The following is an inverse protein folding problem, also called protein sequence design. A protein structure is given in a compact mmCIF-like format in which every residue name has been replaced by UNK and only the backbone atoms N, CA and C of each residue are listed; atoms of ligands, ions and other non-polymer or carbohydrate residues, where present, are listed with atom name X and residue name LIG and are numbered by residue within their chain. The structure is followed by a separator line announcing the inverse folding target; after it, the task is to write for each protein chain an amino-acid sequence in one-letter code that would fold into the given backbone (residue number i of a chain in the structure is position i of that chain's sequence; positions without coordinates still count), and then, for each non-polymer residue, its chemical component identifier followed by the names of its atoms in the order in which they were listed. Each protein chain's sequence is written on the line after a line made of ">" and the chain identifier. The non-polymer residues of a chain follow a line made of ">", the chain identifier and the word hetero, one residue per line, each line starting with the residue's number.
data_IF_949362077137
#
_entry.id   IF_949362077137
#
_cell.length_a   1.000
_cell.length_b   1.000
_cell.length_c   1.000
_cell.angle_alpha   90.00
_cell.angle_beta   90.00
_cell.angle_gamma   90.00
#
_symmetry.space_group_name_H-M   'P 1'
#
loop_
_entity.id
_entity.type
_entity.pdbx_description
1 polymer ?
#
# COMPACT_ATOMS: atom_id res chain seq x y z
N UNK A 1 20.29 -12.70 7.09
CA UNK A 1 19.94 -13.98 8.03
C UNK A 1 19.38 -14.89 6.47
N UNK A 2 19.84 -16.20 7.03
CA UNK A 2 19.15 -17.24 5.65
C UNK A 2 17.79 -16.73 6.11
N UNK A 3 16.88 -17.08 5.23
CA UNK A 3 15.42 -17.23 4.85
C UNK A 3 15.06 -15.71 4.47
N UNK A 4 15.96 -14.60 4.57
CA UNK A 4 15.07 -13.17 4.26
C UNK A 4 14.73 -12.72 2.90
N UNK A 5 15.22 -13.45 1.41
CA UNK A 5 14.85 -13.74 0.47
C UNK A 5 13.67 -14.32 0.46
N UNK A 6 13.50 -15.54 0.99
CA UNK A 6 12.23 -16.26 0.87
C UNK A 6 11.07 -15.73 2.00
N UNK A 7 11.24 -15.06 2.87
CA UNK A 7 10.25 -13.98 3.82
C UNK A 7 9.94 -13.14 2.84
N UNK A 8 10.95 -11.99 1.84
CA UNK A 8 10.38 -10.77 1.16
C UNK A 8 9.93 -11.75 0.10
N UNK A 9 10.03 -12.71 -0.52
CA UNK A 9 8.54 -13.10 -1.88
C UNK A 9 7.57 -13.81 -1.19
N UNK A 10 7.34 -14.25 -0.15
CA UNK A 10 6.40 -14.80 0.52
C UNK A 10 5.22 -13.60 1.02
N UNK A 11 5.58 -12.83 1.56
CA UNK A 11 4.68 -11.50 2.38
C UNK A 11 4.73 -10.81 1.08
N UNK A 12 4.78 -11.14 -0.40
CA UNK A 12 4.51 -10.14 -1.48
C UNK A 12 3.20 -11.44 -1.64
N UNK A 13 3.75 -12.69 -2.10
CA UNK A 13 2.47 -13.57 -2.52
C UNK A 13 1.10 -13.46 -1.79
N UNK A 14 1.69 -13.83 -0.02
CA UNK A 14 0.24 -13.51 0.87
C UNK A 14 -0.57 -12.46 1.10
N UNK A 15 0.10 -11.14 0.66
CA UNK A 15 -0.57 -9.84 0.57
C UNK A 15 -1.31 -9.40 -0.25
N UNK A 16 -0.72 -10.15 -1.77
CA UNK A 16 -1.31 -9.82 -3.18
C UNK A 16 -2.87 -10.99 -2.54
N UNK A 17 -2.75 -11.75 -2.50
CA UNK A 17 -3.86 -12.88 -2.07
C UNK A 17 -4.82 -12.34 -1.30
N UNK A 18 -4.27 -12.42 -0.05
CA UNK A 18 -5.51 -11.42 0.97
C UNK A 18 -5.78 -10.17 0.25
N UNK A 19 -4.90 -9.57 0.19
CA UNK A 19 -5.62 -8.07 -1.02
C UNK A 19 -6.51 -7.91 -1.95
N UNK A 20 -6.45 -9.16 -2.43
CA UNK A 20 -7.10 -9.03 -3.84
C UNK A 20 -8.71 -10.08 -3.64
N UNK A 21 -9.09 -10.77 -2.40
CA UNK A 21 -10.17 -10.83 -1.67
C UNK A 21 -10.98 -10.22 -1.48
N UNK A 22 -12.50 -9.84 -1.48
CA UNK A 22 -13.50 -8.80 -1.35
C UNK A 22 -13.78 -8.91 0.34
N UNK A 23 -13.88 -10.43 0.81
CA UNK A 23 -14.13 -10.09 2.39
C UNK A 23 -13.01 -10.21 3.20
N UNK A 24 -11.47 -9.94 2.79
CA UNK A 24 -10.80 -9.27 3.79
C UNK A 24 -10.43 -8.18 4.20
N UNK A 25 -11.31 -7.78 5.18
CA UNK A 25 -10.93 -6.43 5.92
C UNK A 25 -9.48 -5.74 6.53
N UNK A 26 -9.12 -6.89 6.90
CA UNK A 26 -7.51 -6.30 7.76
C UNK A 26 -6.84 -7.22 7.60
N UNK A 27 -5.36 -6.86 7.10
CA UNK A 27 -3.87 -7.69 7.69
C UNK A 27 -2.99 -7.51 8.95
N UNK A 28 -2.94 -8.26 9.74
CA UNK A 28 -1.93 -7.88 10.57
C UNK A 28 -0.74 -8.90 10.56
N UNK A 29 0.52 -8.22 10.91
CA UNK A 29 1.49 -9.08 11.20
C UNK A 29 2.24 -8.26 12.78
N UNK A 30 2.77 -10.22 12.89
CA UNK A 30 2.43 -10.37 14.87
C UNK A 30 3.84 -9.55 15.21
N UNK A 31 5.19 -10.18 14.42
CA UNK A 31 6.64 -9.27 15.09
C UNK A 31 7.13 -8.14 14.29
N UNK A 32 6.86 -6.65 14.38
CA UNK A 32 7.30 -5.59 13.82
C UNK A 32 9.46 -5.87 13.55
N UNK A 33 9.92 -6.37 14.64
CA UNK A 33 11.16 -6.78 14.80
C UNK A 33 11.43 -8.03 15.53
N UNK A 34 12.47 -7.98 14.82
CA UNK A 34 13.28 -9.66 15.04
C UNK A 34 13.85 -9.36 16.70
N UNK A 35 14.01 -8.43 17.57
CA UNK A 35 14.06 -7.86 18.91
C UNK A 35 12.62 -8.46 19.36
N UNK A 36 13.23 -9.20 20.71
CA UNK A 36 12.03 -10.06 21.43
C UNK A 36 11.39 -10.55 20.38
N UNK A 37 11.71 -10.55 19.15
CA UNK A 37 10.34 -11.95 18.59
C UNK A 37 9.82 -12.66 19.33
N UNK A 38 8.64 -13.27 19.14
CA UNK A 38 8.25 -14.48 20.02
C UNK A 38 8.86 -15.90 19.43
N UNK A 39 9.34 -16.67 20.49
CA UNK A 39 10.09 -17.79 20.62
C UNK A 39 12.02 -17.48 19.97
N UNK A 40 12.02 -15.84 19.44
CA UNK A 40 13.62 -15.54 19.08
C UNK A 40 13.27 -15.85 17.86
N UNK A 41 12.27 -16.04 16.96
CA UNK A 41 12.16 -16.32 15.38
C UNK A 41 12.62 -15.04 14.51
N UNK A 42 13.34 -14.90 13.66
CA UNK A 42 13.58 -14.09 12.78
C UNK A 42 12.23 -13.46 12.03
N UNK A 43 11.16 -13.47 12.52
CA UNK A 43 10.09 -13.16 12.03
C UNK A 43 9.44 -11.78 11.53
N UNK A 44 10.43 -10.64 11.89
CA UNK A 44 10.05 -9.32 11.56
C UNK A 44 10.54 -8.94 10.43
N UNK A 45 9.61 -7.57 10.47
CA UNK A 45 10.45 -6.68 9.27
C UNK A 45 11.37 -5.86 9.52
N UNK A 46 11.88 -5.52 10.64
CA UNK A 46 13.05 -5.25 10.76
C UNK A 46 14.01 -6.20 11.75
N UNK A 47 15.28 -6.15 11.50
CA UNK A 47 16.05 -6.56 12.40
C UNK A 47 16.47 -6.42 13.74
N UNK A 48 17.11 -6.67 14.66
CA UNK A 48 17.47 -6.82 16.09
C UNK A 48 17.72 -5.23 16.26
N UNK A 49 18.63 -4.67 15.02
CA UNK A 49 19.40 -3.63 15.12
C UNK A 49 18.45 -2.63 14.49
N UNK A 50 16.94 -2.79 14.06
CA UNK A 50 16.19 -1.90 13.33
C UNK A 50 16.26 -1.34 12.21
N UNK A 51 17.18 -2.50 11.76
CA UNK A 51 17.39 -2.05 10.05
C UNK A 51 16.50 -2.70 9.55
N UNK A 52 15.98 -2.30 8.20
CA UNK A 52 14.80 -3.30 7.26
C UNK A 52 15.13 -4.42 6.81
N UNK A 53 14.24 -5.26 6.53
CA UNK A 53 15.10 -6.35 6.11
C UNK A 53 14.17 -6.42 4.61
N UNK A 54 14.61 -7.25 3.18
CA UNK A 54 13.68 -7.01 2.51
C UNK A 54 12.45 -7.21 2.43
N UNK A 55 11.60 -8.03 3.36
CA UNK A 55 10.70 -8.32 3.38
C UNK A 55 9.82 -6.86 3.75
N UNK A 56 10.56 -6.18 4.50
CA UNK A 56 9.80 -4.61 5.03
C UNK A 56 9.62 -3.95 3.38
N UNK A 57 10.72 -3.32 2.57
CA UNK A 57 10.81 -2.69 1.34
C UNK A 57 9.69 -3.41 0.35
N UNK A 58 9.48 -5.00 0.21
CA UNK A 58 8.83 -5.45 -0.91
C UNK A 58 7.09 -5.00 -0.51
N UNK A 59 6.89 -4.96 0.88
CA UNK A 59 5.71 -5.01 1.58
C UNK A 59 5.30 -3.15 1.39
N UNK A 60 6.11 -2.59 2.06
CA UNK A 60 6.34 -0.78 1.79
C UNK A 60 5.79 -0.76 0.28
N UNK A 61 6.32 -0.90 -0.64
CA UNK A 61 6.65 -1.03 -2.36
C UNK A 61 4.86 -1.48 -2.22
N UNK A 62 4.45 -2.56 -2.09
CA UNK A 62 3.13 -2.90 -2.03
C UNK A 62 2.39 -1.87 -2.03
N UNK A 63 1.84 -1.77 -0.72
CA UNK A 63 0.72 -0.98 0.16
C UNK A 63 1.19 0.93 -0.02
N UNK A 64 2.41 1.53 -0.40
CA UNK A 64 2.57 2.56 -0.56
C UNK A 64 2.81 3.28 -1.98
N UNK A 65 2.93 2.36 -2.83
CA UNK A 65 3.74 2.87 -4.34
C UNK A 65 2.66 2.13 -4.82
N UNK A 66 2.14 0.67 -5.18
CA UNK A 66 1.62 0.08 -6.34
C UNK A 66 0.12 -0.30 -6.10
N UNK A 67 -0.33 -0.39 -4.86
CA UNK A 67 -1.74 -0.26 -4.34
C UNK A 67 -2.17 1.27 -3.79
N UNK A 68 -1.87 2.40 -4.47
CA UNK A 68 -1.91 3.70 -4.21
C UNK A 68 -2.41 4.00 -5.70
N UNK A 69 -3.20 4.80 -5.33
CA UNK A 69 -3.26 6.18 -6.72
C UNK A 69 -2.46 7.11 -7.17
N UNK A 70 -2.33 7.54 -7.96
CA UNK A 70 -1.91 9.07 -8.44
C UNK A 70 -1.85 8.59 -10.09
N UNK A 71 -2.43 9.39 -10.16
CA UNK A 71 -3.01 10.08 -11.74
C UNK A 71 -2.68 11.10 -11.63
N UNK A 72 -1.88 11.76 -13.07
CA UNK A 72 -1.73 12.94 -13.81
C UNK A 72 -2.08 13.10 -15.05
N UNK A 73 -3.31 13.73 -15.51
CA UNK A 73 -3.82 13.71 -16.58
C UNK A 73 -4.63 15.35 -17.01
N UNK A 74 -4.82 15.42 -18.28
CA UNK A 74 -5.51 16.78 -18.88
C UNK A 74 -7.26 15.70 -19.17
N UNK A 75 -8.10 17.04 -18.93
CA UNK A 75 -9.39 16.60 -18.83
C UNK A 75 -9.54 16.43 -20.53
N UNK A 76 -10.96 15.67 -20.64
CA UNK A 76 -11.35 15.27 -21.64
C UNK A 76 -12.33 16.50 -22.04
N UNK A 77 -12.97 16.06 -23.22
CA UNK A 77 -14.29 17.05 -23.46
C UNK A 77 -15.29 17.05 -22.65
N UNK A 78 -16.01 18.34 -22.60
CA UNK A 78 -16.60 18.48 -20.96
C UNK A 78 -16.07 18.96 -19.73
N UNK A 79 -14.34 18.25 -19.56
CA UNK A 79 -14.19 18.51 -18.04
C UNK A 79 -14.10 17.43 -17.55
N UNK A 80 -14.23 16.26 -18.21
CA UNK A 80 -14.09 15.05 -17.69
C UNK A 80 -13.17 13.98 -17.83
N UNK A 81 -12.70 13.04 -16.29
CA UNK A 81 -12.02 12.37 -16.37
C UNK A 81 -12.41 10.95 -15.82
N UNK A 82 -12.60 9.64 -16.87
CA UNK A 82 -12.62 8.48 -16.06
C UNK A 82 -11.35 7.71 -15.68
N UNK A 83 -11.11 7.06 -14.56
CA UNK A 83 -10.23 6.31 -13.94
C UNK A 83 -10.64 5.19 -12.81
N UNK A 84 -9.76 4.44 -13.29
CA UNK A 84 -9.74 3.48 -11.82
C UNK A 84 -8.40 3.74 -10.97
N UNK A 85 -9.72 3.86 -9.42
CA UNK A 85 -8.76 4.10 -8.41
C UNK A 85 -8.65 3.24 -7.16
N UNK A 86 -7.95 2.94 -6.40
CA UNK A 86 -8.45 2.24 -5.36
C UNK A 86 -9.02 2.53 -3.77
N UNK A 87 -9.81 2.27 -3.26
CA UNK A 87 -10.78 2.83 -2.69
C UNK A 87 -9.96 3.30 -1.27
N UNK A 88 -10.18 4.39 -0.59
CA UNK A 88 -9.89 5.64 0.56
C UNK A 88 -9.91 6.77 0.46
N UNK A 89 -9.33 8.04 0.72
CA UNK A 89 -9.23 9.37 0.55
C UNK A 89 -8.15 9.73 -0.13
N UNK A 90 -8.56 10.36 -1.26
CA UNK A 90 -7.40 11.02 -2.61
C UNK A 90 -7.49 12.26 -2.72
N UNK A 91 -6.87 13.07 -2.63
CA UNK A 91 -6.52 14.86 -2.96
C UNK A 91 -6.44 14.89 -4.68
N UNK A 92 -7.25 15.45 -5.00
CA UNK A 92 -7.04 16.51 -6.10
C UNK A 92 -6.97 17.53 -6.61
N UNK A 93 -6.00 17.89 -7.32
CA UNK A 93 -5.61 18.75 -7.53
C UNK A 93 -5.74 19.31 -8.98
N UNK A 94 -6.77 20.41 -9.54
CA UNK A 94 -7.39 20.65 -10.29
C UNK A 94 -6.56 22.01 -10.76
N UNK A 95 -6.47 22.71 -12.21
CA UNK A 95 -5.94 23.34 -12.90
C UNK A 95 -5.97 23.84 -14.05
N UNK A 96 -5.67 25.01 -14.22
CA UNK A 96 -5.54 25.52 -16.00
C UNK A 96 -4.44 26.72 -15.96
N UNK A 97 -3.84 26.96 -16.44
CA UNK A 97 -2.41 27.89 -16.15
C UNK A 97 -2.40 27.94 -14.74
N UNK A 98 -2.14 29.49 -14.69
CA UNK A 98 -1.77 29.74 -13.10
C UNK A 98 -2.96 29.18 -12.02
N UNK A 99 -4.15 28.95 -12.38
CA UNK A 99 -5.53 28.72 -11.36
C UNK A 99 -4.73 27.04 -10.69
N UNK A 100 -5.27 26.92 -9.89
CA UNK A 100 -4.97 25.58 -9.37
C UNK A 100 -6.31 25.71 -8.35
N UNK A 101 -7.10 24.75 -7.76
CA UNK A 101 -7.87 24.10 -6.92
C UNK A 101 -7.27 22.96 -6.12
N UNK A 102 -7.65 22.54 -4.83
CA UNK A 102 -7.21 20.82 -4.26
C UNK A 102 -8.48 21.07 -3.44
N UNK A 103 -9.05 19.72 -3.45
CA UNK A 103 -10.39 19.19 -2.97
C UNK A 103 -10.00 17.89 -2.61
N UNK A 104 -10.70 16.96 -1.71
CA UNK A 104 -10.64 15.56 -1.70
C UNK A 104 -12.07 14.87 -1.99
N UNK A 105 -11.59 13.73 -2.31
CA UNK A 105 -12.70 12.93 -2.19
C UNK A 105 -12.56 11.42 -1.83
N UNK A 106 -13.59 10.91 -0.81
CA UNK A 106 -13.83 9.39 -0.54
C UNK A 106 -14.36 8.21 -1.15
N UNK A 107 -13.48 7.37 -1.71
CA UNK A 107 -14.01 5.98 -2.77
C UNK A 107 -14.76 5.19 -1.66
N UNK A 108 -15.22 4.28 -1.60
CA UNK A 108 -15.89 3.25 -0.95
C UNK A 108 -16.80 2.35 -1.92
N UNK A 109 -16.35 0.85 -1.03
CA UNK A 109 -17.18 0.03 -1.68
C UNK A 109 -18.37 0.27 -1.92
N UNK A 110 -19.67 -0.11 -2.62
CA UNK A 110 -21.30 0.28 -2.81
C UNK A 110 -21.98 -0.55 -1.65
N UNK A 111 -21.11 -1.80 -0.47
CA UNK A 111 -21.79 -2.37 0.37
C UNK A 111 -21.54 -1.93 1.67
N UNK A 112 -21.13 -0.51 2.10
CA UNK A 112 -21.22 -0.25 3.63
C UNK A 112 -21.10 1.41 4.00
#
# INVERSE_FOLDING_TARGET
>A
PEGEARQADEVVQFYTIAFSHPSVASISWWDLTDESAWMGAPGGLLRKDMTPKPAYHRLHNLIKEKWSTQLRTRTGPGGVVKFRCFYGKHEIRVGEGDERKVGWIGVRSNGE
#
